data_IF_929888866951
#
_entry.id   IF_929888866951
#
_cell.length_a   1.000
_cell.length_b   1.000
_cell.length_c   1.000
_cell.angle_alpha   90.00
_cell.angle_beta   90.00
_cell.angle_gamma   90.00
#
_symmetry.space_group_name_H-M   'P 1'
#
loop_
_entity.id
_entity.type
_entity.pdbx_description
1 polymer ?
#
# COMPACT_ATOMS: atom_id res chain seq x y z
N UNK A 1 -2.87 2.41 -10.26
CA UNK A 1 -2.75 2.15 -8.55
C UNK A 1 -1.76 1.27 -9.43
N UNK A 2 -0.79 0.97 -8.26
CA UNK A 2 0.50 0.35 -8.60
C UNK A 2 0.20 -1.57 -8.18
N UNK A 3 0.55 -2.17 -8.97
CA UNK A 3 -0.13 -3.53 -8.21
C UNK A 3 0.80 -4.77 -8.95
N UNK A 4 1.68 -5.40 -7.91
CA UNK A 4 2.13 -7.15 -7.98
C UNK A 4 1.69 -8.23 -7.17
N UNK A 5 2.00 -9.33 -7.98
CA UNK A 5 1.45 -10.52 -7.69
C UNK A 5 3.06 -11.33 -7.70
N UNK A 6 3.01 -12.32 -6.91
CA UNK A 6 4.34 -12.91 -7.18
C UNK A 6 4.12 -14.78 -6.58
N UNK A 7 5.39 -15.32 -6.79
CA UNK A 7 5.19 -16.68 -6.16
C UNK A 7 6.69 -16.92 -5.63
N UNK A 8 6.44 -17.82 -4.42
CA UNK A 8 7.64 -18.30 -3.94
C UNK A 8 7.79 -19.17 -3.79
N UNK A 9 8.26 -20.61 -4.97
CA UNK A 9 7.82 -22.48 -4.25
C UNK A 9 9.21 -23.11 -3.83
N UNK A 10 8.88 -24.20 -3.27
CA UNK A 10 9.82 -25.24 -3.08
C UNK A 10 9.72 -26.02 -4.26
N UNK A 11 9.28 -25.91 -4.98
CA UNK A 11 9.19 -26.98 -6.18
C UNK A 11 8.91 -26.15 -7.70
N UNK A 12 9.92 -26.36 -8.92
CA UNK A 12 9.03 -25.16 -9.72
C UNK A 12 7.71 -25.93 -10.76
N UNK A 13 6.81 -24.91 -10.86
CA UNK A 13 5.39 -24.85 -11.20
C UNK A 13 5.51 -23.93 -12.61
N UNK A 14 5.51 -24.25 -13.96
CA UNK A 14 5.49 -23.24 -14.61
C UNK A 14 3.88 -22.81 -15.20
N UNK A 15 3.26 -23.61 -14.67
CA UNK A 15 1.41 -23.47 -14.76
C UNK A 15 0.41 -21.99 -14.41
N UNK A 16 1.68 -21.78 -13.52
CA UNK A 16 1.02 -20.60 -12.70
C UNK A 16 1.73 -18.71 -12.75
N UNK A 17 2.56 -18.66 -14.08
CA UNK A 17 3.21 -17.44 -14.28
C UNK A 17 1.84 -17.11 -15.46
N UNK A 18 1.95 -17.77 -15.99
CA UNK A 18 0.12 -17.09 -16.51
C UNK A 18 -0.96 -16.71 -15.94
N UNK A 19 -1.49 -17.62 -14.55
CA UNK A 19 -2.34 -17.14 -14.02
C UNK A 19 -2.17 -15.58 -13.10
N UNK A 20 -0.96 -15.77 -13.12
CA UNK A 20 -0.88 -14.21 -12.31
C UNK A 20 -0.90 -12.86 -13.46
N UNK A 21 -0.47 -13.39 -14.48
CA UNK A 21 -0.16 -12.37 -15.60
C UNK A 21 -1.80 -12.04 -15.73
N UNK A 22 -2.57 -12.83 -16.34
CA UNK A 22 -3.73 -13.11 -16.26
C UNK A 22 -4.96 -11.97 -15.41
N UNK A 23 -4.74 -12.29 -14.81
CA UNK A 23 -5.07 -11.80 -13.24
C UNK A 23 -4.89 -10.54 -12.70
N UNK A 24 -3.51 -10.11 -13.29
CA UNK A 24 -3.35 -8.39 -13.20
C UNK A 24 -4.26 -7.90 -14.43
N UNK A 25 -3.68 -8.33 -15.58
CA UNK A 25 -4.26 -8.17 -17.19
C UNK A 25 -5.22 -7.68 -16.70
N UNK A 26 -6.29 -8.16 -15.88
CA UNK A 26 -7.98 -7.78 -15.81
C UNK A 26 -8.56 -6.59 -15.20
N UNK A 27 -7.68 -6.29 -13.95
CA UNK A 27 -7.45 -4.97 -13.48
C UNK A 27 -6.75 -4.00 -13.90
N UNK A 28 -5.72 -3.74 -14.70
CA UNK A 28 -4.91 -3.11 -15.51
C UNK A 28 -5.65 -3.14 -17.15
N UNK A 29 -6.99 -2.88 -17.75
CA UNK A 29 -7.34 -3.71 -19.29
C UNK A 29 -6.38 -2.81 -20.53
N UNK A 30 -5.69 -2.02 -19.94
CA UNK A 30 -4.73 -2.22 -21.34
C UNK A 30 -3.11 -1.97 -21.55
N UNK A 31 -2.43 -2.27 -20.08
CA UNK A 31 -1.23 -2.63 -19.55
C UNK A 31 -0.71 -3.97 -19.29
N UNK A 32 0.16 -4.20 -20.59
CA UNK A 32 0.41 -5.75 -20.15
C UNK A 32 1.92 -5.87 -18.65
N UNK A 33 1.57 -6.95 -17.99
CA UNK A 33 2.16 -7.20 -16.74
C UNK A 33 3.87 -7.34 -17.23
N UNK A 34 4.42 -7.23 -16.50
CA UNK A 34 5.93 -7.37 -16.69
C UNK A 34 6.26 -8.55 -16.16
N UNK A 35 7.03 -9.20 -15.77
CA UNK A 35 7.25 -10.44 -15.26
C UNK A 35 8.54 -10.73 -15.48
N UNK A 36 9.35 -11.37 -14.10
CA UNK A 36 10.50 -12.03 -14.02
C UNK A 36 10.42 -13.04 -12.77
N UNK A 37 11.52 -13.78 -13.21
CA UNK A 37 11.95 -14.86 -12.78
C UNK A 37 13.20 -15.13 -12.40
N UNK A 38 13.75 -15.87 -10.99
CA UNK A 38 14.87 -16.49 -10.85
C UNK A 38 15.01 -17.33 -10.04
N UNK A 39 15.82 -18.41 -10.24
CA UNK A 39 15.41 -19.45 -9.86
C UNK A 39 14.30 -20.08 -9.50
N UNK A 40 13.59 -20.25 -8.51
CA UNK A 40 12.34 -20.64 -7.76
C UNK A 40 10.95 -19.64 -7.19
N UNK A 41 11.93 -18.39 -7.62
CA UNK A 41 10.40 -17.33 -7.51
C UNK A 41 10.60 -16.90 -9.07
N UNK A 42 8.79 -15.63 -8.88
CA UNK A 42 8.09 -15.20 -9.92
C UNK A 42 7.73 -14.23 -9.22
N UNK A 43 7.59 -12.61 -10.05
CA UNK A 43 7.24 -11.84 -9.73
C UNK A 43 6.89 -11.30 -11.27
N UNK A 44 5.53 -10.93 -11.22
CA UNK A 44 4.73 -10.31 -12.36
C UNK A 44 4.28 -8.78 -11.56
N UNK A 45 4.14 -7.38 -12.37
CA UNK A 45 3.41 -6.37 -12.13
C UNK A 45 3.03 -5.19 -13.33
N UNK A 46 2.04 -5.17 -12.55
CA UNK A 46 1.51 -3.59 -13.46
C UNK A 46 1.81 -2.29 -12.83
N UNK A 47 2.13 -1.22 -13.92
CA UNK A 47 2.63 0.11 -13.15
C UNK A 47 3.55 0.41 -12.23
N UNK A 48 4.49 -0.86 -12.27
CA UNK A 48 5.54 -1.16 -11.17
C UNK A 48 6.16 -1.84 -11.83
N UNK A 49 7.37 -1.71 -11.36
CA UNK A 49 8.31 -2.71 -12.36
C UNK A 49 9.40 -3.78 -11.41
N UNK A 50 8.92 -4.86 -11.82
CA UNK A 50 9.83 -5.76 -10.50
C UNK A 50 11.11 -6.32 -11.57
N UNK A 51 12.36 -6.24 -10.58
CA UNK A 51 13.94 -6.39 -10.81
C UNK A 51 14.16 -7.60 -10.29
N UNK A 52 15.14 -8.35 -11.67
CA UNK A 52 16.31 -9.19 -10.73
C UNK A 52 17.92 -8.70 -11.09
N UNK A 53 18.59 -8.95 -10.05
CA UNK A 53 19.77 -8.90 -9.70
C UNK A 53 20.29 -10.04 -9.04
N UNK A 54 21.70 -10.31 -9.66
CA UNK A 54 22.07 -11.64 -8.58
C UNK A 54 21.40 -12.34 -8.33
N UNK A 55 20.57 -13.21 -8.41
CA UNK A 55 19.74 -14.38 -7.75
C UNK A 55 18.70 -14.03 -6.81
N UNK A 56 18.50 -12.53 -7.04
CA UNK A 56 17.36 -11.75 -5.88
C UNK A 56 16.46 -11.37 -7.34
N UNK A 57 15.02 -11.16 -6.50
CA UNK A 57 14.25 -11.09 -7.57
C UNK A 57 13.49 -9.96 -6.44
N UNK A 58 12.85 -8.66 -6.35
CA UNK A 58 12.33 -7.47 -6.14
C UNK A 58 11.45 -6.54 -6.96
N UNK A 59 10.36 -6.20 -5.86
CA UNK A 59 9.07 -5.92 -6.43
C UNK A 59 8.94 -4.57 -5.25
N UNK A 60 8.51 -3.50 -5.54
CA UNK A 60 7.58 -2.81 -4.86
C UNK A 60 6.76 -1.95 -5.54
N UNK A 61 5.40 -1.68 -4.87
CA UNK A 61 4.42 -0.68 -5.02
C UNK A 61 4.47 0.04 -4.02
N UNK A 62 3.87 1.57 -4.84
CA UNK A 62 4.11 3.04 -3.90
C UNK A 62 5.35 3.60 -3.64
N UNK A 63 5.69 4.31 -3.11
CA UNK A 63 6.66 5.42 -2.38
C UNK A 63 7.05 5.10 -1.45
N UNK A 64 8.67 4.01 -1.85
CA UNK A 64 9.24 3.77 -0.17
C UNK A 64 10.54 4.89 0.00
N UNK A 65 10.70 5.19 0.91
CA UNK A 65 11.03 5.83 1.47
C UNK A 65 12.65 5.37 2.37
N UNK A 66 13.88 6.58 2.07
CA UNK A 66 14.84 5.80 2.85
C UNK A 66 15.68 7.19 3.63
N UNK A 67 15.82 6.50 4.81
CA UNK A 67 16.63 7.12 5.58
C UNK A 67 17.98 7.69 5.10
N UNK A 68 18.81 6.62 4.22
CA UNK A 68 19.83 6.63 3.71
C UNK A 68 20.00 7.43 2.68
N UNK A 69 21.13 8.54 2.91
CA UNK A 69 20.95 9.07 1.43
C UNK A 69 21.64 8.35 0.04
N UNK A 70 22.88 7.05 0.34
CA UNK A 70 23.01 7.11 -0.81
C UNK A 70 21.84 6.09 -1.58
N UNK A 71 20.99 5.06 -0.40
CA UNK A 71 19.58 4.26 -0.78
C UNK A 71 18.97 5.07 -1.20
N UNK A 72 18.72 6.60 -1.22
CA UNK A 72 17.60 7.70 -2.07
C UNK A 72 18.36 8.08 -3.13
N UNK A 73 19.63 8.02 -3.42
CA UNK A 73 20.06 8.34 -4.62
C UNK A 73 20.38 7.13 -5.50
N UNK A 74 20.46 6.05 -5.07
CA UNK A 74 20.39 4.27 -5.72
C UNK A 74 18.86 4.47 -6.10
N UNK A 75 17.70 4.82 -5.44
CA UNK A 75 16.47 4.36 -5.67
C UNK A 75 16.07 5.74 -6.69
N UNK A 76 16.89 6.86 -6.85
CA UNK A 76 16.66 7.40 -7.97
C UNK A 76 16.78 7.39 -9.57
N UNK A 77 18.04 6.64 -9.57
CA UNK A 77 18.88 6.12 -10.39
C UNK A 77 18.48 4.91 -11.33
N UNK A 78 18.25 4.13 -10.28
CA UNK A 78 17.89 2.35 -10.30
C UNK A 78 16.60 2.33 -10.00
N UNK A 79 15.50 3.05 -9.44
CA UNK A 79 13.92 2.62 -8.85
C UNK A 79 14.26 1.87 -7.58
N UNK A 80 13.39 2.00 -7.11
CA UNK A 80 12.79 0.72 -5.53
C UNK A 80 13.07 -0.10 -5.68
N UNK A 81 12.91 -1.03 -6.11
CA UNK A 81 13.21 -2.53 -6.30
C UNK A 81 14.74 -2.85 -6.75
N UNK A 82 15.69 -2.16 -6.80
CA UNK A 82 16.94 -2.14 -6.97
C UNK A 82 17.99 -1.96 -5.97
N UNK A 83 17.17 -0.32 -5.40
CA UNK A 83 17.76 -0.48 -3.60
C UNK A 83 17.48 -1.01 -2.72
N UNK A 84 16.08 -1.78 -2.82
CA UNK A 84 15.67 -2.14 -2.18
C UNK A 84 16.31 -3.95 -1.45
N UNK A 85 16.51 -4.92 -2.89
CA UNK A 85 17.57 -5.60 -3.20
C UNK A 85 18.79 -5.29 -2.40
N UNK A 86 19.63 -3.78 -3.00
CA UNK A 86 20.94 -3.56 -1.99
C UNK A 86 21.06 -3.29 -0.52
N UNK A 87 19.51 -2.65 0.02
CA UNK A 87 19.84 -1.99 1.06
C UNK A 87 19.72 -3.91 1.63
N UNK A 88 18.83 -4.94 1.41
CA UNK A 88 18.55 -6.29 2.16
C UNK A 88 20.32 -6.68 1.84
N UNK A 89 21.18 -6.93 1.22
CA UNK A 89 22.41 -7.63 0.70
C UNK A 89 23.45 -6.82 1.70
N UNK A 90 23.37 -5.29 1.74
CA UNK A 90 24.57 -4.74 2.81
C UNK A 90 24.16 -4.86 3.99
N UNK A 91 22.76 -4.98 4.90
CA UNK A 91 22.37 -5.02 6.04
C UNK A 91 21.61 -5.94 6.60
N UNK A 92 21.21 -7.06 5.60
CA UNK A 92 20.56 -8.17 6.35
C UNK A 92 18.82 -7.49 6.66
N UNK A 93 18.88 -7.90 7.79
CA UNK A 93 17.42 -8.11 8.17
C UNK A 93 17.12 -6.08 9.21
N UNK A 94 18.45 -5.84 8.78
CA UNK A 94 18.60 -4.32 9.69
C UNK A 94 18.00 -3.50 9.10
N UNK A 95 18.02 -3.88 7.87
CA UNK A 95 17.42 -2.61 6.80
C UNK A 95 15.58 -2.24 7.07
N UNK A 96 15.64 -2.83 7.58
CA UNK A 96 13.47 -2.91 7.57
C UNK A 96 13.71 -1.49 8.56
N UNK A 97 14.69 -0.89 9.99
CA UNK A 97 14.80 -0.08 10.12
C UNK A 97 14.69 1.70 9.70
N UNK A 98 15.79 1.19 8.12
CA UNK A 98 16.29 2.31 7.22
C UNK A 98 14.69 2.75 6.40
N UNK A 99 13.41 2.07 6.37
CA UNK A 99 12.78 1.82 5.50
C UNK A 99 11.60 2.74 6.06
N UNK A 100 10.92 3.78 5.18
CA UNK A 100 9.51 4.44 5.72
C UNK A 100 8.82 4.85 4.60
N UNK A 101 8.05 5.07 4.07
CA UNK A 101 6.83 5.81 3.03
C UNK A 101 5.54 5.08 3.03
N UNK A 102 5.05 5.43 1.85
CA UNK A 102 3.63 4.80 1.52
C UNK A 102 4.17 3.41 0.25
N UNK A 103 3.99 1.92 1.07
CA UNK A 103 4.56 0.62 0.13
C UNK A 103 4.39 -0.40 0.74
N UNK A 104 4.25 -1.61 -0.30
CA UNK A 104 4.29 -2.57 0.17
C UNK A 104 5.24 -3.33 -1.22
N UNK A 105 6.29 -4.12 -0.96
CA UNK A 105 7.40 -4.77 -1.36
C UNK A 105 7.20 -6.09 -1.27
N UNK A 106 8.00 -6.83 -2.10
CA UNK A 106 8.80 -8.53 -2.01
C UNK A 106 9.83 -8.39 -2.10
N UNK A 107 10.59 -9.07 -2.02
CA UNK A 107 12.07 -9.56 -2.41
C UNK A 107 11.95 -11.07 -1.83
N UNK A 108 12.62 -11.39 -3.04
CA UNK A 108 13.06 -13.43 -3.16
C UNK A 108 14.68 -13.10 -3.32
N UNK A 109 15.42 -13.86 -2.54
CA UNK A 109 16.51 -14.20 -2.30
C UNK A 109 16.62 -15.92 -2.50
N UNK A 110 16.66 -16.26 -4.29
CA UNK A 110 16.69 -17.87 -4.74
C UNK A 110 18.08 -18.56 -3.86
N UNK A 111 19.16 -18.05 -3.29
CA UNK A 111 20.40 -18.62 -3.22
C UNK A 111 20.10 -18.42 -1.91
N UNK A 112 19.90 -17.97 -0.79
CA UNK A 112 19.01 -18.53 0.63
C UNK A 112 18.00 -18.93 0.73
N UNK A 113 17.12 -18.94 -0.51
CA UNK A 113 15.89 -19.82 -0.66
C UNK A 113 14.70 -18.99 0.68
N UNK A 114 14.96 -17.48 0.13
CA UNK A 114 14.05 -16.79 1.50
C UNK A 114 12.87 -15.70 0.61
N UNK A 115 12.02 -15.60 0.99
CA UNK A 115 10.55 -14.54 0.53
C UNK A 115 10.37 -13.75 1.62
N UNK A 116 10.50 -12.34 1.60
CA UNK A 116 10.09 -10.76 2.09
C UNK A 116 8.98 -10.60 1.98
N UNK A 117 8.11 -10.40 2.47
CA UNK A 117 6.54 -9.53 2.05
C UNK A 117 6.68 -8.39 3.02
N UNK A 118 7.11 -7.17 2.90
CA UNK A 118 6.99 -6.00 3.48
C UNK A 118 5.69 -5.19 3.54
N UNK A 119 5.50 -4.79 4.53
CA UNK A 119 4.40 -4.03 4.38
C UNK A 119 4.32 -2.63 5.45
N UNK A 120 4.54 -1.42 4.69
CA UNK A 120 4.68 -0.27 5.75
C UNK A 120 4.10 -0.13 6.55
N UNK A 121 4.32 1.02 7.08
CA UNK A 121 4.37 1.15 9.22
C UNK A 121 2.40 1.06 9.48
N UNK A 122 1.85 1.91 8.62
CA UNK A 122 0.13 2.02 8.46
C UNK A 122 -0.77 0.98 8.05
N UNK A 123 0.02 0.16 6.91
CA UNK A 123 -0.61 -0.42 5.87
C UNK A 123 -0.95 0.08 4.77
N UNK A 124 -0.99 0.98 4.05
CA UNK A 124 -1.14 1.96 2.93
C UNK A 124 -1.83 1.23 1.67
N UNK A 125 -1.12 0.44 1.67
CA UNK A 125 -1.80 -0.63 0.32
C UNK A 125 -2.32 -1.94 1.34
N UNK A 126 -2.77 -3.07 0.50
CA UNK A 126 -3.39 -4.59 0.66
C UNK A 126 -2.11 -5.28 0.29
N UNK A 127 -1.45 -6.06 1.00
CA UNK A 127 -0.31 -6.96 0.65
C UNK A 127 -1.28 -8.67 1.35
N UNK A 128 -1.56 -9.28 0.38
CA UNK A 128 -2.20 -10.69 0.67
C UNK A 128 -1.17 -12.04 0.79
N UNK A 129 -1.70 -13.00 0.97
CA UNK A 129 -0.68 -13.65 1.12
C UNK A 129 -1.55 -15.34 1.59
N UNK A 130 -0.77 -16.62 1.04
CA UNK A 130 -1.57 -17.97 1.13
C UNK A 130 -0.03 -19.08 0.79
N UNK A 131 -0.15 -19.78 1.20
CA UNK A 131 0.65 -20.95 1.47
C UNK A 131 -0.42 -21.70 0.70
N UNK A 132 0.49 -22.60 -0.29
CA UNK A 132 -0.14 -24.10 -1.00
C UNK A 132 0.10 -25.19 0.03
N UNK A 133 -0.70 -26.35 -0.07
CA UNK A 133 -0.12 -27.77 0.52
C UNK A 133 1.06 -28.16 0.44
N UNK A 134 1.51 -27.74 -0.78
CA UNK A 134 3.27 -27.99 -1.56
C UNK A 134 4.49 -27.64 -0.89
N UNK A 135 3.78 -26.26 -0.25
CA UNK A 135 5.10 -25.53 0.77
C UNK A 135 5.60 -24.19 -0.32
N UNK A 136 4.40 -23.94 -1.49
CA UNK A 136 5.15 -22.56 -1.90
C UNK A 136 3.94 -21.25 -1.09
N UNK A 137 4.63 -20.27 -1.57
CA UNK A 137 3.91 -19.12 -1.07
C UNK A 137 3.70 -18.23 -2.55
N UNK A 138 2.25 -17.93 -2.13
CA UNK A 138 1.67 -16.90 -3.49
C UNK A 138 1.23 -16.34 -3.05
N UNK A 139 1.66 -14.96 -2.73
CA UNK A 139 1.27 -13.13 -2.28
C UNK A 139 0.42 -12.41 -3.74
N UNK A 140 -0.27 -11.43 -3.77
CA UNK A 140 -0.45 -10.10 -4.42
C UNK A 140 -0.70 -9.42 -3.41
N UNK A 141 -1.05 -8.14 -4.22
CA UNK A 141 -1.54 -6.64 -3.77
C UNK A 141 -3.03 -6.57 -3.74
N UNK A 142 -3.54 -7.84 -4.52
CA UNK A 142 -5.29 -7.50 -5.06
C UNK A 142 -5.46 -8.94 -4.56
N UNK A 143 -6.39 -8.88 -3.96
CA UNK A 143 -7.02 -10.05 -3.17
C UNK A 143 -7.65 -11.16 -4.00
N UNK A 144 -8.41 -10.90 -5.37
CA UNK A 144 -9.28 -11.37 -6.37
C UNK A 144 -8.06 -12.70 -6.70
N UNK A 145 -6.76 -11.86 -7.33
CA UNK A 145 -5.96 -12.61 -8.03
C UNK A 145 -5.77 -13.83 -7.52
N UNK A 146 -5.28 -14.29 -5.93
CA UNK A 146 -5.27 -14.72 -5.34
C UNK A 146 -6.30 -15.85 -4.96
N UNK A 147 -7.58 -15.26 -5.34
CA UNK A 147 -8.66 -15.92 -4.98
C UNK A 147 -8.92 -17.50 -6.64
N UNK A 148 -8.21 -16.67 -7.12
CA UNK A 148 -8.04 -17.40 -8.55
C UNK A 148 -7.11 -19.10 -8.67
N UNK A 149 -6.48 -18.82 -7.65
CA UNK A 149 -5.61 -19.82 -7.75
C UNK A 149 -6.44 -21.32 -7.38
N UNK A 150 -5.88 -22.09 -8.77
CA UNK A 150 -6.53 -23.50 -9.03
C UNK A 150 -6.55 -24.53 -7.69
N UNK A 151 -5.47 -24.80 -6.84
CA UNK A 151 -5.47 -25.16 -6.06
C UNK A 151 -6.65 -24.95 -4.60
N UNK A 152 -6.67 -23.37 -4.36
CA UNK A 152 -7.21 -23.18 -2.82
C UNK A 152 -9.02 -23.47 -3.23
N UNK A 153 -9.26 -23.05 -2.28
CA UNK A 153 -10.87 -23.77 -2.12
C UNK A 153 -11.36 -22.23 -1.74
N UNK A 154 -12.03 -21.32 -2.02
CA UNK A 154 -13.03 -20.37 -2.26
C UNK A 154 -13.54 -19.81 -1.14
N UNK A 155 -13.69 -20.63 -0.34
CA UNK A 155 -14.84 -20.81 1.44
C UNK A 155 -14.64 -19.30 1.93
N UNK A 156 -15.98 -18.90 2.25
CA UNK A 156 -16.10 -17.80 2.89
C UNK A 156 -15.36 -18.19 4.29
N UNK A 157 -15.21 -17.03 5.10
CA UNK A 157 -14.76 -17.32 6.50
C UNK A 157 -16.28 -16.65 7.42
N UNK A 158 -16.67 -17.51 7.97
CA UNK A 158 -17.65 -17.38 8.82
C UNK A 158 -17.27 -16.10 9.55
N UNK A 159 -16.23 -15.79 10.18
CA UNK A 159 -15.38 -14.84 11.25
C UNK A 159 -15.63 -13.71 10.04
N UNK A 160 -15.22 -13.53 8.98
CA UNK A 160 -14.83 -12.12 8.26
C UNK A 160 -16.60 -11.73 8.09
N UNK A 161 -17.24 -12.83 7.63
CA UNK A 161 -18.75 -12.85 7.80
C UNK A 161 -19.26 -11.62 9.05
N UNK A 162 -18.84 -12.52 10.26
CA UNK A 162 -19.15 -11.55 11.44
C UNK A 162 -18.52 -9.70 11.78
N UNK A 163 -17.09 -10.42 11.52
CA UNK A 163 -16.34 -8.96 11.07
C UNK A 163 -16.70 -7.55 10.42
N UNK A 164 -17.16 -8.56 9.47
CA UNK A 164 -17.68 -7.33 8.03
C UNK A 164 -18.96 -6.79 8.38
N UNK A 165 -19.76 -7.11 9.14
CA UNK A 165 -21.37 -6.59 9.59
C UNK A 165 -20.68 -5.66 11.38
N UNK A 166 -20.25 -6.37 11.95
CA UNK A 166 -19.95 -5.83 13.56
C UNK A 166 -19.05 -4.62 13.28
N UNK A 167 -17.24 -4.90 12.59
CA UNK A 167 -16.49 -3.18 11.88
C UNK A 167 -16.87 -2.66 11.15
N UNK A 168 -17.78 -3.22 9.78
CA UNK A 168 -17.93 -2.58 8.60
C UNK A 168 -16.59 -2.82 7.55
N UNK A 169 -15.91 -3.71 8.42
CA UNK A 169 -14.94 -3.77 7.37
C UNK A 169 -14.08 -5.20 7.97
N UNK A 170 -13.36 -6.31 7.06
CA UNK A 170 -12.69 -7.29 7.44
C UNK A 170 -11.09 -6.94 8.18
N UNK A 171 -10.68 -7.12 9.33
CA UNK A 171 -9.62 -6.65 9.55
C UNK A 171 -8.27 -7.69 9.19
N UNK A 172 -7.07 -7.24 8.94
CA UNK A 172 -6.17 -8.04 9.30
C UNK A 172 -5.91 -8.61 10.37
N UNK A 173 -5.55 -9.88 10.42
CA UNK A 173 -4.69 -10.49 9.13
C UNK A 173 -5.63 -11.28 8.59
N UNK A 174 -7.60 -11.64 8.54
CA UNK A 174 -8.59 -11.92 7.99
C UNK A 174 -8.77 -11.14 6.35
N UNK A 175 -9.05 -12.54 5.77
CA UNK A 175 -9.84 -12.25 4.76
C UNK A 175 -11.50 -12.49 4.62
N UNK A 176 -12.00 -12.41 3.47
CA UNK A 176 -13.45 -12.99 3.53
C UNK A 176 -12.96 -14.26 2.91
N UNK A 177 -11.50 -14.73 2.78
CA UNK A 177 -11.63 -16.32 2.17
C UNK A 177 -11.05 -17.10 3.79
N UNK A 178 -11.07 -18.17 3.76
CA UNK A 178 -10.29 -18.29 5.04
C UNK A 178 -9.05 -18.64 5.00
N UNK A 179 -8.72 -19.65 3.69
CA UNK A 179 -7.46 -19.45 3.42
C UNK A 179 -6.29 -18.32 2.83
N UNK A 180 -6.62 -17.81 2.65
CA UNK A 180 -6.10 -16.26 2.00
C UNK A 180 -5.93 -15.09 3.42
N UNK A 181 -4.72 -14.63 3.88
CA UNK A 181 -4.19 -13.92 4.81
C UNK A 181 -4.04 -12.32 4.44
N UNK A 182 -3.80 -11.27 5.17
CA UNK A 182 -3.95 -10.20 4.76
C UNK A 182 -2.69 -10.11 5.80
N UNK A 183 -1.61 -8.86 5.17
CA UNK A 183 -0.51 -8.80 6.02
C UNK A 183 -0.63 -7.73 6.53
N UNK A 184 -0.21 -7.24 8.06
CA UNK A 184 -0.87 -5.90 8.82
C UNK A 184 -0.15 -4.66 8.39
N UNK A 185 -0.22 -3.86 8.76
CA UNK A 185 0.81 -2.91 9.15
C UNK A 185 2.05 -3.28 9.80
N UNK A 186 2.94 -2.08 9.36
CA UNK A 186 4.49 -2.58 9.80
C UNK A 186 4.66 -3.88 9.99
N UNK A 187 3.90 -5.07 9.48
CA UNK A 187 4.37 -6.16 9.44
C UNK A 187 5.46 -6.54 8.36
N UNK A 188 6.50 -7.39 8.31
CA UNK A 188 7.44 -8.19 7.52
C UNK A 188 6.92 -9.82 7.49
N UNK A 189 6.39 -10.81 6.44
CA UNK A 189 6.44 -12.32 6.20
C UNK A 189 7.68 -12.52 5.87
N UNK A 190 8.51 -13.27 6.44
CA UNK A 190 9.70 -13.99 6.09
C UNK A 190 9.16 -15.45 5.48
N UNK A 191 9.56 -16.17 4.59
CA UNK A 191 9.49 -17.49 4.18
C UNK A 191 10.55 -17.92 4.11
N UNK A 192 11.11 -19.10 4.67
CA UNK A 192 12.27 -20.07 4.10
C UNK A 192 11.89 -21.02 4.25
N UNK A 193 12.05 -22.21 2.99
CA UNK A 193 11.74 -23.07 2.67
C UNK A 193 10.02 -23.37 3.32
N UNK A 194 9.60 -24.30 3.78
CA UNK A 194 7.99 -24.30 4.46
C UNK A 194 7.68 -23.58 5.62
N UNK A 195 8.72 -22.69 5.88
CA UNK A 195 8.63 -22.29 7.54
C UNK A 195 8.09 -20.69 6.72
N UNK A 196 7.26 -19.93 7.59
CA UNK A 196 6.33 -18.78 7.53
C UNK A 196 6.51 -18.30 8.98
N UNK A 197 7.50 -17.36 8.85
CA UNK A 197 6.96 -16.00 10.12
C UNK A 197 6.56 -14.41 10.37
N UNK A 198 5.93 -14.02 10.95
CA UNK A 198 5.31 -12.99 10.62
C UNK A 198 5.85 -11.68 11.91
N UNK A 199 6.62 -11.12 11.83
CA UNK A 199 7.17 -9.76 12.98
C UNK A 199 6.63 -8.50 12.27
N UNK A 200 6.12 -7.73 13.36
CA UNK A 200 6.15 -6.28 13.62
C UNK A 200 7.71 -5.85 13.81
N UNK A 201 8.20 -4.86 12.31
CA UNK A 201 9.42 -4.08 12.53
C UNK A 201 9.28 -3.12 13.05
N UNK A 202 8.15 -2.38 13.09
CA UNK A 202 7.83 -1.41 13.68
C UNK A 202 6.82 -0.90 14.65
N UNK A 203 6.99 -0.18 15.49
CA UNK A 203 5.95 -0.24 16.52
C UNK A 203 5.92 1.81 16.33
N UNK A 204 4.65 2.38 16.62
CA UNK A 204 4.49 4.05 17.24
C UNK A 204 4.88 4.39 18.66
N UNK A 205 5.73 4.82 19.36
CA UNK A 205 6.28 5.09 20.61
C UNK A 205 5.64 6.39 20.73
N UNK A 206 4.87 6.67 21.80
CA UNK A 206 4.21 7.67 22.29
C UNK A 206 5.27 8.01 24.04
N UNK A 207 5.98 8.68 23.31
CA UNK A 207 6.58 9.17 24.60
C UNK A 207 5.49 10.81 24.97
N UNK A 208 4.64 11.13 26.46
CA UNK A 208 3.93 11.85 26.84
C UNK A 208 4.83 12.78 27.64
N UNK A 209 6.08 12.63 27.64
CA UNK A 209 6.81 13.64 28.43
C UNK A 209 7.85 14.85 27.65
N UNK A 210 6.59 15.56 27.03
CA UNK A 210 6.82 16.39 25.85
C UNK A 210 7.85 17.32 26.80
N UNK A 211 8.72 18.22 26.48
CA UNK A 211 8.95 19.20 27.00
C UNK A 211 8.82 20.65 26.14
N UNK A 212 8.32 20.30 25.21
CA UNK A 212 8.00 21.58 23.91
C UNK A 212 6.76 22.37 24.82
N UNK A 213 6.52 23.54 24.37
CA UNK A 213 5.63 24.40 24.36
C UNK A 213 4.80 23.79 23.60
N UNK A 214 3.07 24.32 23.62
CA UNK A 214 2.27 24.17 23.00
C UNK A 214 1.90 24.92 21.29
N UNK A 215 3.16 26.13 21.34
CA UNK A 215 3.15 26.75 20.65
C UNK A 215 4.38 26.17 19.98
N UNK A 216 5.23 25.32 20.23
CA UNK A 216 6.08 24.94 19.58
C UNK A 216 5.89 23.79 18.82
N UNK A 217 4.68 22.74 19.62
CA UNK A 217 4.14 21.31 18.93
C UNK A 217 3.08 21.81 18.07
N UNK A 218 2.59 23.09 17.82
CA UNK A 218 1.54 23.63 16.84
C UNK A 218 2.47 24.21 15.47
N UNK A 219 3.71 24.99 15.63
CA UNK A 219 4.78 24.97 14.57
C UNK A 219 5.09 23.77 14.12
N UNK A 220 5.47 22.54 14.93
CA UNK A 220 5.98 21.33 13.98
C UNK A 220 4.71 20.40 13.52
N UNK A 221 3.58 20.73 14.27
CA UNK A 221 2.57 19.93 13.41
C UNK A 221 2.34 20.56 12.19
N UNK A 222 2.76 22.17 11.79
CA UNK A 222 2.01 22.46 10.61
C UNK A 222 3.18 22.24 9.51
N UNK A 223 4.76 22.49 10.15
CA UNK A 223 5.72 21.87 9.33
C UNK A 223 5.17 20.24 8.84
N UNK A 224 5.23 19.14 9.45
CA UNK A 224 5.06 18.67 9.27
C UNK A 224 3.91 17.96 8.21
N UNK A 225 2.60 18.87 8.57
CA UNK A 225 1.53 19.04 7.29
C UNK A 225 1.55 19.33 6.27
N UNK A 226 2.84 20.24 6.24
CA UNK A 226 3.02 20.62 5.05
C UNK A 226 3.67 20.13 4.54
N UNK A 227 5.12 19.32 4.98
CA UNK A 227 5.96 18.09 4.47
C UNK A 227 5.49 17.13 3.62
N UNK A 228 4.11 16.61 4.16
CA UNK A 228 3.05 15.36 4.60
C UNK A 228 2.11 15.67 2.84
N UNK A 229 1.23 16.91 2.75
CA UNK A 229 0.91 17.39 1.16
C UNK A 229 1.97 17.67 0.51
N UNK A 230 2.92 18.32 0.73
CA UNK A 230 3.97 18.67 -0.30
C UNK A 230 4.50 17.34 -1.00
N UNK A 231 4.59 16.04 0.00
CA UNK A 231 5.22 14.91 -0.61
C UNK A 231 3.88 14.24 -1.44
N UNK A 232 2.86 14.26 -0.94
CA UNK A 232 1.23 13.86 -1.75
C UNK A 232 1.63 14.39 -3.31
N UNK A 233 1.95 15.89 -3.56
CA UNK A 233 1.48 16.74 -4.38
C UNK A 233 2.57 16.27 -5.87
N UNK A 234 4.29 15.96 -5.21
CA UNK A 234 5.11 15.56 -5.92
C UNK A 234 5.13 14.12 -6.52
N UNK A 235 4.28 13.68 -6.18
CA UNK A 235 4.02 12.19 -6.79
C UNK A 235 2.94 11.79 -8.30
N UNK A 236 3.54 13.45 -8.90
CA UNK A 236 2.92 13.44 -10.33
C UNK A 236 1.17 13.33 -10.07
N UNK A 237 0.83 13.79 -11.58
CA UNK A 237 -0.47 14.21 -11.72
C UNK A 237 -1.32 15.21 -11.08
N UNK A 238 -3.00 15.70 -11.75
CA UNK A 238 -3.28 16.18 -11.36
C UNK A 238 -4.29 16.30 -9.74
N UNK A 239 -3.18 16.74 -8.72
CA UNK A 239 -4.16 16.45 -7.51
C UNK A 239 -4.83 16.77 -7.19
N UNK A 240 -6.15 16.41 -6.04
CA UNK A 240 -7.01 16.80 -5.53
C UNK A 240 -7.23 16.49 -3.92
N UNK A 241 -8.21 16.91 -3.55
CA UNK A 241 -8.61 16.56 -2.42
C UNK A 241 -9.68 16.38 -1.77
N UNK A 242 -10.41 15.08 -1.16
CA UNK A 242 -11.66 14.90 -0.16
C UNK A 242 -12.04 16.03 0.78
N UNK A 243 -13.11 16.82 0.18
CA UNK A 243 -13.22 17.75 1.48
C UNK A 243 -14.64 17.28 2.04
N UNK A 244 -15.10 16.76 3.61
CA UNK A 244 -16.14 16.54 4.14
C UNK A 244 -16.54 17.82 4.82
N UNK A 245 -15.76 18.85 5.03
CA UNK A 245 -16.64 19.84 5.57
C UNK A 245 -15.96 19.64 7.43
N UNK A 246 -15.69 18.33 7.75
CA UNK A 246 -14.59 18.15 8.74
C UNK A 246 -13.36 18.49 9.29
N UNK A 247 -12.96 19.30 10.34
CA UNK A 247 -11.84 19.54 10.54
C UNK A 247 -10.22 19.40 10.21
N UNK A 248 -10.12 17.50 9.58
CA UNK A 248 -9.10 16.82 9.36
C UNK A 248 -8.89 17.53 7.50
N UNK A 249 -10.11 17.26 7.24
CA UNK A 249 -10.03 17.24 5.40
C UNK A 249 -10.39 18.67 5.41
N UNK A 250 -10.78 19.69 5.96
CA UNK A 250 -10.72 21.44 6.01
C UNK A 250 -9.20 21.54 6.26
N UNK A 251 -7.86 20.89 7.17
CA UNK A 251 -7.05 21.03 7.02
C UNK A 251 -6.18 20.51 6.32
N UNK A 252 -6.54 19.79 5.86
CA UNK A 252 -5.49 18.95 4.73
C UNK A 252 -6.01 19.95 3.40
N UNK A 253 -6.75 20.58 2.48
CA UNK A 253 -7.38 21.64 1.55
C UNK A 253 -6.86 23.07 2.18
N UNK A 254 -6.84 23.68 3.32
CA UNK A 254 -5.85 24.69 3.33
C UNK A 254 -4.57 24.57 3.10
N UNK A 255 -3.44 23.84 4.12
CA UNK A 255 -2.34 23.19 3.63
C UNK A 255 -2.10 22.86 1.84
N UNK A 256 -2.65 22.37 1.46
CA UNK A 256 -2.82 21.73 -0.31
C UNK A 256 -3.11 23.39 -0.77
N UNK A 257 -4.26 24.68 -0.53
CA UNK A 257 -3.92 25.87 -1.11
C UNK A 257 -2.93 26.75 -0.85
N UNK A 258 -2.47 26.86 0.44
CA UNK A 258 -0.83 27.23 0.90
C UNK A 258 0.29 26.59 0.11
N UNK A 259 0.36 25.47 -0.94
CA UNK A 259 1.47 25.11 -0.96
C UNK A 259 1.46 24.92 -2.58
N UNK A 260 0.00 25.65 -2.95
CA UNK A 260 -0.31 25.13 -4.79
C UNK A 260 -0.44 26.80 -5.67
N UNK A 261 0.33 26.39 -6.78
CA UNK A 261 0.44 27.51 -7.22
C UNK A 261 -1.05 27.58 -8.32
N UNK A 262 -2.37 26.85 -8.32
CA UNK A 262 -3.37 27.17 -8.70
C UNK A 262 -3.99 27.12 -7.82
N UNK A 263 -5.58 27.18 -8.08
CA UNK A 263 -6.53 26.98 -6.91
C UNK A 263 -6.62 25.07 -7.40
N UNK A 264 -6.17 24.72 -6.08
CA UNK A 264 -6.76 23.15 -5.68
C UNK A 264 -8.08 22.90 -5.64
N UNK A 265 -8.32 21.84 -6.28
CA UNK A 265 -9.24 20.55 -6.83
C UNK A 265 -9.94 20.32 -5.60
N UNK A 266 -11.16 20.75 -5.10
CA UNK A 266 -11.62 19.48 -4.47
C UNK A 266 -12.98 19.04 -4.11
N UNK A 267 -13.25 17.77 -3.70
CA UNK A 267 -14.41 17.10 -4.10
C UNK A 267 -14.85 16.91 -2.40
N UNK A 268 -16.22 17.00 -3.03
CA UNK A 268 -17.47 16.61 -1.58
C UNK A 268 -18.25 15.81 -2.12
N UNK A 269 -18.74 14.56 -1.27
CA UNK A 269 -20.02 13.74 -1.56
C UNK A 269 -21.24 14.60 -0.79
N UNK A 270 -22.60 14.70 -1.36
CA UNK A 270 -23.54 15.43 -0.61
C UNK A 270 -24.48 14.27 -0.49
N UNK A 271 -25.58 14.30 0.43
CA UNK A 271 -26.78 13.07 0.48
C UNK A 271 -27.99 13.98 0.82
N UNK A 272 -28.72 13.08 -0.14
CA UNK A 272 -30.31 13.41 0.06
C UNK A 272 -30.85 12.70 1.43
N UNK A 273 -30.51 13.07 2.49
CA UNK A 273 -30.22 12.70 3.67
C UNK A 273 -30.57 13.38 5.14
N UNK A 274 -31.59 13.67 5.58
CA UNK A 274 -31.26 14.75 6.80
C UNK A 274 -30.37 14.20 7.79
N UNK A 275 -29.20 14.78 8.25
CA UNK A 275 -28.53 14.50 8.66
C UNK A 275 -27.26 14.09 8.42
N UNK A 276 -26.91 13.67 7.23
CA UNK A 276 -25.88 12.63 6.83
C UNK A 276 -25.18 13.88 5.59
N UNK A 277 -26.01 14.91 5.54
CA UNK A 277 -24.99 16.25 4.58
C UNK A 277 -24.14 17.25 5.10
N UNK A 278 -22.62 16.70 4.75
CA UNK A 278 -21.83 17.62 5.25
C UNK A 278 -21.25 18.71 4.43
N UNK A 279 -22.01 19.17 3.38
CA UNK A 279 -21.74 19.46 2.26
C UNK A 279 -21.52 21.51 2.10
N UNK A 280 -22.74 21.56 2.95
CA UNK A 280 -22.70 23.15 4.05
C UNK A 280 -21.64 23.51 4.75
N UNK A 281 -20.62 22.51 5.64
CA UNK A 281 -19.56 23.05 5.83
C UNK A 281 -18.36 23.04 5.23
N UNK A 282 -18.57 21.76 4.15
CA UNK A 282 -17.16 21.76 2.96
C UNK A 282 -17.29 22.81 2.26
N UNK A 283 -18.39 23.71 1.94
CA UNK A 283 -18.74 25.06 1.08
C UNK A 283 -18.21 25.94 2.14
N UNK A 284 -17.92 26.19 3.26
CA UNK A 284 -17.49 26.86 4.19
C UNK A 284 -15.62 26.85 3.99
N UNK A 285 -15.20 25.91 3.86
CA UNK A 285 -13.53 25.89 3.57
C UNK A 285 -13.32 26.15 2.08
N UNK A 286 -14.14 25.37 1.03
CA UNK A 286 -14.24 25.30 -0.34
C UNK A 286 -13.82 27.43 -0.52
N UNK A 287 -15.41 28.21 0.16
CA UNK A 287 -14.68 29.65 -0.06
C UNK A 287 -13.52 30.55 0.51
N UNK A 288 -13.33 29.91 1.12
CA UNK A 288 -12.17 30.50 2.31
C UNK A 288 -11.02 30.37 1.61
N UNK A 289 -10.65 29.08 1.15
CA UNK A 289 -9.58 28.65 0.50
C UNK A 289 -9.64 28.57 -0.88
N UNK A 290 -10.62 29.36 -1.47
CA UNK A 290 -10.84 29.45 -2.89
C UNK A 290 -10.53 28.70 -3.85
N UNK A 291 -11.14 27.31 -3.38
CA UNK A 291 -10.48 25.80 -4.20
C UNK A 291 -11.53 25.71 -5.22
N UNK A 292 -11.42 25.36 -6.53
CA UNK A 292 -12.21 24.71 -7.29
C UNK A 292 -12.71 23.77 -6.98
N UNK A 293 -14.26 24.12 -6.39
CA UNK A 293 -14.59 22.80 -5.70
C UNK A 293 -15.63 22.20 -6.60
N UNK A 294 -16.10 20.69 -6.67
CA UNK A 294 -16.77 19.85 -7.54
C UNK A 294 -18.19 19.20 -5.61
N UNK A 295 -19.14 19.45 -5.88
CA UNK A 295 -19.91 18.38 -5.21
C UNK A 295 -20.59 17.56 -5.69
N UNK A 296 -21.15 16.83 -5.77
CA UNK A 296 -21.73 15.54 -6.12
C UNK A 296 -22.28 14.60 -5.36
N UNK A 297 -24.07 14.82 -5.33
CA UNK A 297 -25.26 14.36 -4.38
C UNK A 297 -25.58 12.60 -4.88
N UNK A 298 -25.21 12.09 -3.77
CA UNK A 298 -25.25 10.37 -4.67
C UNK A 298 -26.60 10.28 -4.51
N UNK A 299 -27.22 9.69 -5.30
CA UNK A 299 -28.51 9.02 -5.52
C UNK A 299 -28.46 7.01 -4.91
N UNK A 300 -29.81 6.41 -5.44
CA UNK A 300 -30.02 5.25 -5.07
C UNK A 300 -29.20 4.75 -6.22
N UNK A 301 -29.53 5.02 -7.52
CA UNK A 301 -28.87 4.14 -8.88
C UNK A 301 -27.17 4.92 -8.74
N UNK A 302 -26.00 5.01 -7.65
CA UNK A 302 -25.30 5.43 -7.58
C UNK A 302 -24.35 3.93 -6.79
N UNK A 303 -25.36 3.28 -5.97
CA UNK A 303 -24.71 2.10 -5.52
C UNK A 303 -25.20 0.84 -5.60
N UNK A 304 -25.84 0.64 -7.04
CA UNK A 304 -25.99 -1.00 -7.89
C UNK A 304 -24.65 -1.52 -8.35
#
# INVERSE_FOLDING_TARGET
MMHFSGAFFTGYDRMFESHFAEGLRKLGAKSKPETVTAGNGVLSAIHTKPVAVDGMIGCVAGHLHWSSSELRRLSQENGYARALIHAYRQRGESFLDSIGGQFTAALIDTETRTAWLIQDRVGTHSLYYVSDPSGGLFFSTVLTVLAEHPKLQRRVSNQAIYDYFYFQMIPSPGTIYQSIRKLGPAQVLKCHADSFSSETYWKPRFDERLKETSRELSGELHRVLRKAVSSALNQGGAAGAFLSGGLDSSTVVGVLSAISARASRSFSIGFNAKGYDETPYARITARRFKTNHHEYFVTPADVV
#
